data_IF_149502335758
#
_entry.id   IF_149502335758
#
_cell.length_a   1.000
_cell.length_b   1.000
_cell.length_c   1.000
_cell.angle_alpha   90.00
_cell.angle_beta   90.00
_cell.angle_gamma   90.00
#
_symmetry.space_group_name_H-M   'P 1'
#
loop_
_entity.id
_entity.type
_entity.pdbx_description
1 polymer ?
#
# COMPACT_ATOMS: atom_id res chain seq x y z
N UNK A 1 -18.40 11.44 -3.70
CA UNK A 1 -17.29 12.20 -2.72
C UNK A 1 -16.26 11.13 -2.10
N UNK A 2 -16.80 10.35 -1.21
CA UNK A 2 -15.98 9.56 -0.47
C UNK A 2 -14.68 8.63 -1.15
N UNK A 3 -15.59 8.22 -2.47
CA UNK A 3 -14.31 7.60 -3.35
C UNK A 3 -13.69 8.02 -4.14
N UNK A 4 -13.48 9.57 -4.77
CA UNK A 4 -12.86 10.60 -5.00
C UNK A 4 -11.69 10.84 -4.14
N UNK A 5 -11.64 11.04 -2.99
CA UNK A 5 -10.72 11.42 -1.59
C UNK A 5 -10.01 10.13 -1.67
N UNK A 6 -10.29 9.19 -1.05
CA UNK A 6 -10.16 7.76 -0.92
C UNK A 6 -9.29 7.15 -2.20
N UNK A 7 -9.39 7.31 -3.52
CA UNK A 7 -8.42 7.14 -4.98
C UNK A 7 -7.44 8.03 -4.40
N UNK A 8 -7.58 9.71 -4.36
CA UNK A 8 -6.40 10.12 -4.16
C UNK A 8 -5.42 9.82 -3.56
N UNK A 9 -6.37 9.93 -1.91
CA UNK A 9 -5.17 9.03 -1.00
C UNK A 9 -4.51 8.40 -1.10
N UNK A 10 -4.64 7.09 -1.66
CA UNK A 10 -4.52 6.20 -2.36
C UNK A 10 -3.16 5.80 -3.53
N UNK A 11 -3.42 6.96 -4.40
CA UNK A 11 -2.36 7.13 -5.55
C UNK A 11 -1.07 7.75 -4.91
N UNK A 12 -1.44 8.64 -3.73
CA UNK A 12 -0.22 9.60 -3.24
C UNK A 12 0.64 8.26 -2.53
N UNK A 13 -0.61 7.10 -1.59
CA UNK A 13 0.00 6.68 -0.96
C UNK A 13 1.53 5.42 -2.02
N UNK A 14 0.94 4.89 -2.81
CA UNK A 14 1.65 4.26 -3.72
C UNK A 14 3.46 4.45 -3.98
N UNK A 15 3.26 6.06 -4.39
CA UNK A 15 4.76 6.78 -4.63
C UNK A 15 5.47 5.85 -3.72
N UNK A 16 5.46 5.96 -2.32
CA UNK A 16 6.35 5.67 -1.18
C UNK A 16 6.11 3.95 -1.03
N UNK A 17 5.33 3.34 -2.14
CA UNK A 17 5.36 1.78 -1.81
C UNK A 17 6.37 1.76 -3.00
N UNK A 18 5.88 2.25 -4.35
CA UNK A 18 6.75 2.39 -5.21
C UNK A 18 8.17 1.91 -5.07
N UNK A 19 8.99 3.06 -3.96
CA UNK A 19 9.97 3.28 -3.95
C UNK A 19 10.84 2.14 -3.00
N UNK A 20 9.72 1.93 -1.85
CA UNK A 20 10.10 0.72 -1.60
C UNK A 20 10.52 -0.38 -1.95
N UNK A 21 9.88 -0.94 -3.10
CA UNK A 21 10.07 -2.22 -3.76
C UNK A 21 11.65 -1.56 -4.49
N UNK A 22 11.71 -0.71 -5.40
CA UNK A 22 12.61 -0.39 -6.15
C UNK A 22 13.87 -0.26 -5.47
N UNK A 23 13.86 0.62 -4.35
CA UNK A 23 15.51 0.79 -3.67
C UNK A 23 16.01 -0.71 -3.67
N UNK A 24 15.58 -1.42 -2.66
CA UNK A 24 15.65 -2.57 -2.07
C UNK A 24 16.54 -3.56 -3.41
N UNK A 25 15.64 -3.93 -4.35
CA UNK A 25 15.57 -4.31 -5.74
C UNK A 25 16.97 -3.36 -6.75
N UNK A 26 17.33 -2.30 -6.46
CA UNK A 26 18.36 -1.50 -6.76
C UNK A 26 19.53 -1.82 -6.18
N UNK A 27 19.41 -2.29 -5.06
CA UNK A 27 20.55 -1.70 -4.56
C UNK A 27 20.86 -3.58 -4.47
N UNK A 28 20.18 -4.73 -4.41
CA UNK A 28 20.57 -5.59 -4.48
C UNK A 28 20.90 -6.02 -6.19
N UNK A 29 20.66 -5.10 -7.20
CA UNK A 29 21.38 -5.63 -8.50
C UNK A 29 21.32 -4.15 -9.19
N UNK A 30 22.58 -3.56 -8.94
CA UNK A 30 22.87 -2.28 -9.59
C UNK A 30 22.87 -1.84 -11.02
N UNK A 31 23.19 -2.65 -11.91
CA UNK A 31 23.49 -3.09 -12.74
C UNK A 31 22.64 -3.23 -13.66
N UNK A 32 21.15 -2.93 -13.15
CA UNK A 32 19.85 -2.96 -13.66
C UNK A 32 18.96 -2.32 -12.96
N UNK A 33 18.81 -0.98 -13.24
CA UNK A 33 17.63 -0.30 -12.85
C UNK A 33 16.42 -0.60 -13.09
N UNK A 34 16.67 -1.05 -14.67
CA UNK A 34 15.51 -1.00 -15.14
C UNK A 34 14.76 -2.33 -14.98
N UNK A 35 15.51 -3.25 -14.19
CA UNK A 35 14.37 -4.40 -13.55
C UNK A 35 14.05 -3.65 -12.10
N UNK A 36 14.17 -3.05 -11.65
CA UNK A 36 13.69 -2.73 -10.51
C UNK A 36 12.42 -1.66 -11.08
N UNK A 37 12.79 -0.96 -11.73
CA UNK A 37 11.97 -0.04 -12.31
C UNK A 37 11.06 -1.20 -12.73
N UNK A 38 10.84 -2.01 -13.54
CA UNK A 38 9.87 -2.97 -14.52
C UNK A 38 9.10 -4.18 -12.95
N UNK A 39 9.87 -4.15 -11.87
CA UNK A 39 9.06 -4.97 -10.70
C UNK A 39 8.48 -4.18 -10.19
N UNK A 40 8.78 -2.56 -9.62
CA UNK A 40 8.20 -1.93 -9.11
C UNK A 40 6.28 -1.59 -9.91
N UNK A 41 6.60 -1.01 -11.11
CA UNK A 41 5.72 -1.32 -12.59
C UNK A 41 4.73 -2.21 -12.10
N UNK A 42 5.31 -3.66 -12.38
CA UNK A 42 4.24 -4.80 -12.08
C UNK A 42 3.27 -4.83 -10.94
N UNK A 43 4.14 -4.61 -9.89
CA UNK A 43 3.62 -4.44 -8.68
C UNK A 43 2.28 -3.56 -8.63
N UNK A 44 2.39 -2.45 -9.13
CA UNK A 44 1.08 -1.74 -9.24
C UNK A 44 0.02 -1.99 -10.15
N UNK A 45 0.57 -3.03 -11.09
CA UNK A 45 -0.43 -3.77 -11.96
C UNK A 45 -1.43 -4.40 -10.88
N UNK A 46 -1.00 -4.89 -9.55
CA UNK A 46 -1.43 -5.06 -8.71
C UNK A 46 -3.11 -4.81 -8.21
N UNK A 47 -2.77 -3.26 -8.29
CA UNK A 47 -4.42 -2.33 -7.53
C UNK A 47 -5.65 -2.70 -8.76
N UNK A 48 -5.16 -2.35 -9.99
CA UNK A 48 -6.06 -2.47 -11.39
C UNK A 48 -6.67 -3.93 -11.41
N UNK A 49 -5.50 -5.73 -10.94
CA UNK A 49 -5.95 -6.28 -10.62
C UNK A 49 -7.22 -6.67 -9.68
N UNK A 50 -7.33 -5.80 -8.24
CA UNK A 50 -8.17 -6.16 -7.20
C UNK A 50 -9.13 -5.46 -7.58
N UNK A 51 -8.99 -4.47 -8.49
CA UNK A 51 -10.58 -3.70 -8.60
C UNK A 51 -10.96 -4.78 -9.88
N UNK A 52 -10.68 -5.22 -10.48
CA UNK A 52 -10.86 -6.28 -11.52
C UNK A 52 -11.74 -7.44 -10.19
N UNK A 53 -11.02 -8.34 -9.73
CA UNK A 53 -11.37 -8.65 -8.66
C UNK A 53 -12.60 -8.64 -8.15
N UNK A 54 -12.42 -7.20 -7.29
CA UNK A 54 -13.50 -6.82 -6.43
C UNK A 54 -14.91 -6.37 -7.41
N UNK A 55 -14.59 -6.34 -8.79
CA UNK A 55 -15.72 -6.08 -9.47
C UNK A 55 -16.38 -7.02 -9.79
N UNK A 56 -15.75 -8.52 -10.35
CA UNK A 56 -16.09 -9.83 -10.06
C UNK A 56 -17.23 -10.35 -8.65
N UNK A 57 -16.42 -10.14 -8.08
CA UNK A 57 -16.81 -10.57 -6.56
C UNK A 57 -17.99 -9.87 -6.19
N UNK A 58 -17.53 -8.70 -6.14
CA UNK A 58 -18.65 -7.47 -5.11
C UNK A 58 -19.86 -7.29 -5.92
N UNK A 59 -19.94 -6.96 -7.44
CA UNK A 59 -20.84 -6.87 -7.97
C UNK A 59 -22.08 -7.97 -8.29
N UNK A 60 -21.64 -9.10 -8.45
CA UNK A 60 -22.22 -10.51 -8.54
C UNK A 60 -23.57 -10.60 -6.92
N UNK A 61 -23.21 -9.72 -5.79
CA UNK A 61 -23.24 -10.01 -4.29
C UNK A 61 -24.60 -8.98 -4.10
N UNK A 62 -24.37 -7.51 -4.69
CA UNK A 62 -24.98 -6.53 -4.22
C UNK A 62 -26.09 -7.08 -5.33
N UNK A 63 -27.01 -7.45 -6.33
CA UNK A 63 -27.93 -8.09 -6.56
C UNK A 63 -28.88 -9.17 -6.09
N UNK A 64 -28.27 -9.73 -4.72
CA UNK A 64 -28.90 -10.70 -4.53
C UNK A 64 -28.84 -10.57 -2.94
N UNK A 65 -30.09 -10.66 -1.77
CA UNK A 65 -30.54 -10.16 -0.83
C UNK A 65 -29.77 -9.25 0.04
N UNK A 66 -30.55 -8.44 0.81
CA UNK A 66 -30.97 -7.89 1.45
C UNK A 66 -30.80 -7.93 3.22
N UNK A 67 -29.79 -9.17 3.15
CA UNK A 67 -29.20 -9.90 4.63
C UNK A 67 -27.83 -9.60 5.33
N UNK A 68 -27.81 -8.61 5.72
CA UNK A 68 -27.00 -8.40 6.76
C UNK A 68 -25.29 -9.43 7.03
N UNK A 69 -25.41 -10.42 6.20
CA UNK A 69 -24.61 -11.29 6.55
C UNK A 69 -23.74 -12.11 5.70
N UNK A 70 -23.55 -11.21 4.48
CA UNK A 70 -22.44 -11.49 3.99
C UNK A 70 -21.09 -10.90 4.45
N UNK A 71 -20.48 -12.01 4.47
CA UNK A 71 -18.89 -11.62 4.52
C UNK A 71 -18.03 -10.85 3.88
N UNK A 72 -18.58 -11.00 2.39
CA UNK A 72 -18.12 -9.89 1.45
C UNK A 72 -18.71 -8.44 1.00
N UNK A 73 -19.31 -8.07 2.91
CA UNK A 73 -19.30 -6.74 3.10
C UNK A 73 -18.71 -5.24 2.75
N UNK A 74 -18.70 -4.63 2.69
CA UNK A 74 -17.52 -3.36 2.39
C UNK A 74 -16.83 -3.10 3.86
N UNK A 75 -17.03 -3.14 4.91
CA UNK A 75 -16.55 -3.39 6.54
C UNK A 75 -15.10 -4.10 6.42
N UNK A 76 -15.99 -5.47 5.65
CA UNK A 76 -15.16 -6.56 6.55
C UNK A 76 -14.03 -6.98 5.03
N UNK A 77 -14.27 -6.32 3.80
CA UNK A 77 -13.13 -6.23 2.89
C UNK A 77 -12.07 -5.06 3.27
N UNK A 78 -12.28 -4.08 3.66
CA UNK A 78 -11.66 -2.86 3.99
C UNK A 78 -10.56 -3.46 5.27
N UNK A 79 -11.26 -3.86 6.77
CA UNK A 79 -10.62 -4.44 7.15
C UNK A 79 -9.83 -5.59 7.27
N UNK A 80 -9.89 -6.37 6.04
CA UNK A 80 -8.83 -7.66 5.61
C UNK A 80 -7.60 -6.81 4.85
N UNK A 81 -8.06 -5.86 4.37
CA UNK A 81 -7.28 -5.20 3.16
C UNK A 81 -6.16 -4.38 4.48
N UNK A 82 -6.51 -3.82 5.44
CA UNK A 82 -6.24 -2.98 6.68
C UNK A 82 -5.40 -4.19 7.45
N UNK A 83 -5.63 -4.98 7.44
CA UNK A 83 -4.86 -6.46 8.63
C UNK A 83 -3.53 -6.35 7.82
N UNK A 84 -3.73 -6.91 5.98
CA UNK A 84 -2.67 -7.11 5.27
C UNK A 84 -1.63 -5.79 5.36
N UNK A 85 -1.84 -4.60 4.98
CA UNK A 85 -1.58 -3.77 4.78
C UNK A 85 -0.27 -3.03 6.08
N UNK A 86 -1.15 -3.98 7.82
CA UNK A 86 -0.59 -3.59 8.61
C UNK A 86 0.74 -4.45 9.16
N UNK A 87 0.34 -5.77 8.69
CA UNK A 87 1.87 -6.99 8.65
C UNK A 87 2.89 -6.33 7.89
N UNK A 88 2.29 -6.44 6.45
CA UNK A 88 3.51 -5.18 5.40
C UNK A 88 4.64 -4.28 6.28
N UNK A 89 3.79 -3.12 6.56
CA UNK A 89 4.30 -2.26 7.56
C UNK A 89 5.25 -2.62 8.80
N UNK A 90 4.78 -3.68 9.71
CA UNK A 90 5.69 -3.83 10.78
C UNK A 90 6.07 -4.61 10.63
N UNK A 91 5.64 -5.82 9.75
CA UNK A 91 6.95 -7.18 10.02
C UNK A 91 7.89 -7.22 8.65
N UNK A 92 7.95 -6.30 7.52
CA UNK A 92 8.81 -6.39 6.57
C UNK A 92 9.30 -4.67 5.84
N UNK A 93 8.91 -3.61 6.08
CA UNK A 93 9.07 -2.63 5.93
C UNK A 93 9.75 -2.41 7.22
N UNK A 94 9.19 -2.04 8.27
CA UNK A 94 9.96 -1.50 9.66
C UNK A 94 11.02 -2.16 9.56
N UNK A 95 11.61 -3.57 10.35
CA UNK A 95 12.50 -4.41 10.64
C UNK A 95 13.63 -3.79 9.45
N UNK A 96 13.34 -3.96 8.16
CA UNK A 96 13.97 -3.99 7.20
C UNK A 96 14.73 -2.74 7.19
N UNK A 97 13.84 -1.54 7.45
CA UNK A 97 14.90 -0.23 7.63
C UNK A 97 15.36 0.05 8.74
N UNK A 98 15.46 -0.74 9.67
CA UNK A 98 16.44 -1.20 10.76
C UNK A 98 17.41 -1.66 10.97
N UNK A 99 17.03 -2.39 10.08
CA UNK A 99 18.24 -3.75 9.56
C UNK A 99 19.46 -2.56 8.70
N UNK A 100 19.31 -1.61 7.98
CA UNK A 100 19.80 -1.13 7.10
C UNK A 100 19.94 0.55 7.75
N UNK A 101 19.46 0.70 9.34
CA UNK A 101 20.10 2.48 9.53
C UNK A 101 21.35 2.38 10.07
N UNK A 102 22.55 2.20 9.00
CA UNK A 102 23.94 1.76 9.34
C UNK A 102 24.80 3.51 9.81
N UNK A 103 23.45 4.50 9.86
CA UNK A 103 24.41 5.96 10.23
C UNK A 103 23.27 6.46 11.03
N UNK A 104 23.10 5.27 11.80
CA UNK A 104 22.37 5.59 13.35
C UNK A 104 21.06 5.54 13.79
N UNK A 105 20.50 5.74 14.48
CA UNK A 105 19.00 5.59 15.22
C UNK A 105 17.97 6.83 14.63
N UNK A 106 18.93 7.79 14.55
CA UNK A 106 17.86 9.60 14.15
C UNK A 106 17.55 9.41 12.81
N UNK A 107 18.51 8.96 11.73
CA UNK A 107 18.04 9.38 10.34
C UNK A 107 16.71 8.23 10.44
N UNK A 108 16.90 7.22 10.93
CA UNK A 108 15.69 5.95 11.18
C UNK A 108 14.47 6.54 11.90
N UNK A 109 14.96 7.10 12.75
CA UNK A 109 13.35 7.59 13.53
C UNK A 109 12.50 8.91 12.94
N UNK A 110 13.36 9.46 12.40
CA UNK A 110 13.30 10.81 11.45
C UNK A 110 12.55 10.51 10.33
N UNK A 111 12.61 9.50 9.35
CA UNK A 111 12.45 8.97 8.28
C UNK A 111 10.91 8.33 8.47
N UNK A 112 10.66 7.98 9.51
CA UNK A 112 9.50 6.90 9.92
C UNK A 112 8.47 8.15 10.24
N UNK A 113 8.60 9.11 11.58
CA UNK A 113 8.13 10.33 11.71
C UNK A 113 7.46 10.98 10.61
N UNK A 114 8.78 11.69 9.47
CA UNK A 114 8.21 12.54 8.36
C UNK A 114 7.08 11.43 7.11
N UNK A 115 7.35 10.29 7.23
CA UNK A 115 6.67 9.94 6.52
C UNK A 115 5.28 9.51 6.90
N UNK A 116 5.05 9.47 8.36
CA UNK A 116 3.64 9.40 9.08
C UNK A 116 2.92 10.45 8.75
N UNK A 117 3.85 11.69 8.50
CA UNK A 117 3.70 13.17 8.79
C UNK A 117 3.19 13.46 7.85
N UNK A 118 3.55 12.93 6.32
CA UNK A 118 3.09 13.31 5.08
C UNK A 118 2.01 12.61 4.60
N UNK A 119 1.34 11.09 4.97
CA UNK A 119 0.41 10.68 4.82
C UNK A 119 -0.77 11.18 5.55
N UNK A 120 -0.32 11.30 6.76
CA UNK A 120 -1.66 12.23 7.75
C UNK A 120 -1.78 13.60 7.19
N UNK A 121 -0.72 14.57 6.47
CA UNK A 121 -1.60 15.77 6.11
C UNK A 121 -2.28 15.49 4.88
N UNK A 122 -1.80 14.44 3.72
CA UNK A 122 -2.44 13.81 2.65
C UNK A 122 -3.66 13.43 2.92
N UNK A 123 -4.11 12.69 3.58
CA UNK A 123 -5.51 12.58 4.14
C UNK A 123 -6.30 13.59 4.84
N UNK A 124 -5.49 14.72 5.57
CA UNK A 124 -6.50 15.65 6.11
C UNK A 124 -6.90 16.47 4.93
N UNK A 125 -6.05 16.77 3.71
CA UNK A 125 -6.29 17.86 2.92
C UNK A 125 -7.40 17.49 1.53
N UNK A 126 -7.67 15.89 1.70
CA UNK A 126 -7.66 15.13 0.29
C UNK A 126 -9.15 14.48 0.85
#
# INVERSE_FOLDING_TARGET
KLGITVTVGIMIHNIPEGIAIAIPCLAARPDYPLLSFGLASLSGLAEPFGAFLAMLCLHRVSGKDDSETTIWSMENVLAFVAGIMITVALYELFPEAKRHSSQGQGAFVMGTVLGVAIMVLTEYFV
#
